data_IF_245591525524
#
_entry.id   IF_245591525524
#
_cell.length_a   1.000
_cell.length_b   1.000
_cell.length_c   1.000
_cell.angle_alpha   90.00
_cell.angle_beta   90.00
_cell.angle_gamma   90.00
#
_symmetry.space_group_name_H-M   'P 1'
#
loop_
_entity.id
_entity.type
_entity.pdbx_description
1 polymer ?
#
# COMPACT_ATOMS: atom_id res chain seq x y z
N UNK A 1 -27.48 28.17 52.70
CA UNK A 1 -27.64 27.88 51.32
C UNK A 1 -26.98 25.71 50.93
N UNK A 2 -28.43 25.77 51.08
CA UNK A 2 -28.39 24.15 50.98
C UNK A 2 -28.39 24.05 49.32
N UNK A 3 -27.99 23.03 48.54
CA UNK A 3 -28.19 23.08 47.24
C UNK A 3 -28.96 21.56 47.28
N UNK A 4 -30.01 21.23 46.33
CA UNK A 4 -31.63 20.49 46.69
C UNK A 4 -30.45 20.00 45.55
N UNK A 5 -30.10 18.93 45.18
CA UNK A 5 -30.02 18.20 44.69
C UNK A 5 -31.07 17.37 43.77
N UNK A 6 -32.16 17.76 42.85
CA UNK A 6 -33.34 17.03 42.68
C UNK A 6 -32.51 15.73 41.83
N UNK A 7 -33.13 14.45 42.14
CA UNK A 7 -33.58 13.27 41.64
C UNK A 7 -34.11 12.50 40.66
N UNK A 8 -32.90 12.64 39.84
CA UNK A 8 -33.06 12.22 38.42
C UNK A 8 -34.30 11.10 37.75
N UNK A 9 -35.22 11.98 37.38
CA UNK A 9 -36.35 11.40 36.88
C UNK A 9 -36.25 10.01 36.19
N UNK A 10 -36.90 9.34 36.33
CA UNK A 10 -36.92 7.59 35.68
C UNK A 10 -36.85 7.95 34.04
N UNK A 11 -37.41 8.68 33.68
CA UNK A 11 -37.55 9.06 32.18
C UNK A 11 -35.96 9.48 31.93
N UNK A 12 -34.83 10.45 33.12
CA UNK A 12 -33.92 10.77 32.35
C UNK A 12 -33.14 9.19 32.86
N UNK A 13 -33.33 9.05 33.57
CA UNK A 13 -32.42 7.38 34.06
C UNK A 13 -32.54 6.46 32.71
N UNK A 14 -33.91 6.00 32.26
CA UNK A 14 -33.94 5.41 30.84
C UNK A 14 -33.36 6.03 29.71
N UNK A 15 -33.58 7.44 29.12
CA UNK A 15 -33.21 8.18 28.60
C UNK A 15 -31.02 8.28 28.80
N UNK A 16 -30.47 8.02 29.60
CA UNK A 16 -28.97 7.71 30.32
C UNK A 16 -29.12 6.36 28.96
N UNK A 17 -29.74 5.68 29.58
CA UNK A 17 -29.39 3.61 29.73
C UNK A 17 -29.25 3.47 28.07
N UNK A 18 -30.18 4.17 27.59
CA UNK A 18 -30.68 4.05 26.14
C UNK A 18 -29.36 5.12 25.33
N UNK A 19 -28.97 6.07 25.86
CA UNK A 19 -27.74 6.56 24.91
C UNK A 19 -26.52 5.89 25.09
N UNK A 20 -26.48 5.31 27.04
CA UNK A 20 -24.93 4.43 26.70
C UNK A 20 -25.05 2.90 25.78
N UNK A 21 -26.56 2.80 26.05
CA UNK A 21 -26.27 1.37 24.47
C UNK A 21 -26.16 2.14 23.34
N UNK A 22 -26.70 3.04 23.17
CA UNK A 22 -26.22 3.73 21.68
C UNK A 22 -24.94 3.79 21.23
N UNK A 23 -24.12 4.77 22.24
CA UNK A 23 -22.70 4.28 22.23
C UNK A 23 -21.98 3.64 22.66
N UNK A 24 -22.24 2.53 23.17
CA UNK A 24 -21.80 0.80 23.01
C UNK A 24 -21.93 0.39 21.82
N UNK A 25 -23.13 0.30 20.99
CA UNK A 25 -23.56 -0.08 19.75
C UNK A 25 -22.69 0.87 18.67
N UNK A 26 -22.54 1.93 18.89
CA UNK A 26 -21.22 2.63 17.72
C UNK A 26 -20.22 2.19 17.98
N UNK A 27 -19.61 2.35 19.20
CA UNK A 27 -18.00 1.72 19.74
C UNK A 27 -18.02 0.32 18.81
N UNK A 28 -19.02 -0.92 19.13
CA UNK A 28 -18.79 -2.08 18.31
C UNK A 28 -19.06 -1.64 16.74
N UNK A 29 -19.76 -1.16 16.24
CA UNK A 29 -19.61 -0.76 14.80
C UNK A 29 -18.46 -0.01 14.23
N UNK A 30 -17.86 1.13 14.75
CA UNK A 30 -16.38 1.02 14.87
C UNK A 30 -15.13 0.42 15.01
N UNK A 31 -15.73 -0.45 16.21
CA UNK A 31 -14.51 -1.75 16.38
C UNK A 31 -14.43 -2.34 15.28
N UNK A 32 -15.01 -3.00 14.28
CA UNK A 32 -15.52 -3.74 13.30
C UNK A 32 -15.38 -3.34 12.30
N UNK A 33 -15.56 -1.34 11.86
CA UNK A 33 -14.54 -0.93 10.97
C UNK A 33 -13.15 -0.96 10.84
N UNK A 34 -12.73 -0.87 11.92
CA UNK A 34 -11.01 -0.58 12.20
C UNK A 34 -10.70 -2.05 12.48
N UNK A 35 -11.25 -3.06 12.44
CA UNK A 35 -10.81 -4.76 12.35
C UNK A 35 -11.14 -5.18 10.30
N UNK A 36 -11.09 -3.83 9.94
CA UNK A 36 -11.31 -4.42 8.27
C UNK A 36 -9.64 -4.31 7.90
N UNK A 37 -9.19 -5.24 6.97
CA UNK A 37 -7.80 -5.38 6.84
C UNK A 37 -7.26 -4.48 5.74
N UNK A 38 -8.57 -3.18 4.85
CA UNK A 38 -8.34 -2.45 3.98
C UNK A 38 -7.38 -1.48 4.54
N UNK A 39 -7.24 -1.15 5.87
CA UNK A 39 -6.61 0.18 6.43
C UNK A 39 -5.34 0.07 7.48
N UNK A 40 -5.39 -1.06 7.65
CA UNK A 40 -4.33 -1.52 8.28
C UNK A 40 -3.03 -2.41 6.97
N UNK A 41 -3.52 -2.65 5.89
CA UNK A 41 -2.73 -3.24 4.95
C UNK A 41 -2.24 -1.76 4.64
N UNK A 42 -2.77 -1.31 3.43
CA UNK A 42 -2.15 0.68 2.97
C UNK A 42 -1.31 1.09 4.14
N UNK A 43 -1.51 1.10 5.61
CA UNK A 43 -0.38 1.74 6.33
C UNK A 43 0.96 0.79 6.62
N UNK A 44 0.69 -0.10 6.74
CA UNK A 44 1.58 -0.97 6.46
C UNK A 44 2.80 -0.73 5.33
N UNK A 45 2.01 -1.20 4.11
CA UNK A 45 2.35 -0.80 2.89
C UNK A 45 3.02 0.60 2.48
N UNK A 46 2.22 1.58 3.23
CA UNK A 46 3.18 2.99 3.67
C UNK A 46 4.24 2.85 3.98
N UNK A 47 4.40 1.91 4.99
CA UNK A 47 5.61 1.94 5.66
C UNK A 47 6.47 1.33 5.00
N UNK A 48 6.17 0.09 4.33
CA UNK A 48 6.87 -0.42 3.66
C UNK A 48 7.87 0.38 2.56
N UNK A 49 6.85 1.18 2.04
CA UNK A 49 7.27 2.39 0.77
C UNK A 49 8.16 3.07 1.10
N UNK A 50 8.08 3.65 2.46
CA UNK A 50 8.58 4.25 3.30
C UNK A 50 10.49 3.61 3.26
N UNK A 51 10.08 2.85 4.10
CA UNK A 51 11.53 1.81 3.73
C UNK A 51 12.39 1.79 2.56
N UNK A 52 11.55 1.48 2.13
CA UNK A 52 12.17 0.56 0.51
C UNK A 52 12.94 2.11 -0.16
N UNK A 53 11.61 3.52 -0.07
CA UNK A 53 12.37 4.84 -0.39
C UNK A 53 13.96 5.39 0.20
N UNK A 54 14.00 4.75 1.68
CA UNK A 54 15.00 5.31 2.67
C UNK A 54 16.35 4.25 2.59
N UNK A 55 16.04 3.06 1.72
CA UNK A 55 17.08 1.65 1.69
C UNK A 55 18.63 2.13 0.35
N UNK A 56 17.61 3.06 -0.54
CA UNK A 56 18.48 3.49 -1.74
C UNK A 56 19.68 4.87 -1.45
N UNK A 57 19.34 5.24 -0.22
CA UNK A 57 20.36 6.32 -0.08
C UNK A 57 21.31 5.95 0.47
N UNK A 58 22.21 6.69 -0.48
CA UNK A 58 23.99 6.18 -0.12
C UNK A 58 24.32 6.91 0.88
N UNK A 59 24.11 7.61 1.52
CA UNK A 59 24.59 8.40 2.91
C UNK A 59 25.59 9.40 2.44
N UNK A 60 25.22 10.25 1.89
CA UNK A 60 26.43 11.06 1.16
C UNK A 60 26.50 12.26 2.81
N UNK A 61 27.49 12.60 2.95
CA UNK A 61 28.27 13.09 4.23
C UNK A 61 28.07 12.26 5.77
N UNK A 62 28.19 11.50 5.70
CA UNK A 62 28.47 10.11 6.72
C UNK A 62 29.72 9.35 6.10
N UNK A 63 30.38 9.11 7.42
CA UNK A 63 31.52 8.32 7.65
C UNK A 63 30.52 6.73 7.20
N UNK A 64 31.29 5.91 6.95
CA UNK A 64 31.24 4.32 6.53
C UNK A 64 30.22 3.46 7.73
N UNK A 65 30.80 4.00 8.80
CA UNK A 65 30.79 3.60 10.40
C UNK A 65 29.03 3.74 10.36
N UNK A 66 28.77 5.18 10.31
CA UNK A 66 27.99 5.77 10.62
C UNK A 66 26.96 5.61 9.65
N UNK A 67 27.00 5.34 8.44
CA UNK A 67 26.20 4.87 7.50
C UNK A 67 25.59 3.46 7.38
N UNK A 68 26.52 2.28 7.89
CA UNK A 68 26.20 1.26 8.43
C UNK A 68 25.58 1.26 9.44
N UNK A 69 25.59 2.32 10.91
CA UNK A 69 25.22 2.30 12.28
C UNK A 69 23.49 2.91 11.70
N UNK A 70 23.33 3.49 11.20
CA UNK A 70 22.16 4.04 10.48
C UNK A 70 21.28 3.19 9.58
N UNK A 71 21.66 2.83 8.82
CA UNK A 71 21.05 1.33 8.23
C UNK A 71 20.25 0.49 8.87
N UNK A 72 21.25 -0.11 9.51
CA UNK A 72 20.96 -1.03 10.90
C UNK A 72 19.81 -0.73 11.62
N UNK A 73 19.92 0.52 11.76
CA UNK A 73 18.69 0.66 12.95
C UNK A 73 17.82 1.52 12.77
N UNK A 74 17.59 1.95 11.62
CA UNK A 74 16.33 2.33 10.55
C UNK A 74 15.76 1.78 9.61
N UNK A 75 16.64 1.04 8.54
CA UNK A 75 16.07 0.67 7.43
C UNK A 75 15.69 -0.95 7.93
N UNK A 76 16.90 -1.45 8.48
CA UNK A 76 16.86 -3.48 8.97
C UNK A 76 17.77 -3.69 8.01
N UNK A 77 17.96 -5.11 8.31
CA UNK A 77 18.80 -5.86 6.94
C UNK A 77 18.08 -6.50 6.01
N UNK A 78 17.63 -6.47 5.55
CA UNK A 78 16.64 -7.26 4.05
C UNK A 78 15.46 -6.18 3.65
N UNK A 79 15.67 -4.96 3.63
CA UNK A 79 14.50 -4.27 3.26
C UNK A 79 13.02 -4.97 2.11
N UNK A 80 13.83 -5.64 0.89
CA UNK A 80 13.40 -6.14 -0.56
C UNK A 80 12.49 -6.98 0.52
N UNK A 81 13.50 -8.42 1.33
CA UNK A 81 12.62 -9.41 1.92
C UNK A 81 11.39 -9.14 2.57
N UNK A 82 11.71 -8.28 3.39
CA UNK A 82 10.48 -7.58 4.22
C UNK A 82 9.46 -7.11 3.42
N UNK A 83 9.58 -6.44 2.43
CA UNK A 83 8.59 -5.85 1.32
C UNK A 83 8.08 -6.99 0.59
N UNK A 84 8.48 -8.04 0.24
CA UNK A 84 8.43 -9.16 -0.39
C UNK A 84 7.13 -9.89 0.54
N UNK A 85 6.73 -10.22 1.95
CA UNK A 85 6.11 -10.48 2.78
C UNK A 85 4.89 -9.40 2.88
N UNK A 86 5.50 -8.53 3.69
CA UNK A 86 4.36 -7.39 3.49
C UNK A 86 2.99 -7.55 2.23
N UNK A 87 3.73 -7.42 0.67
CA UNK A 87 3.13 -7.26 -0.33
C UNK A 87 2.16 -8.38 -0.52
N UNK A 88 2.74 -10.22 -0.58
CA UNK A 88 2.10 -11.15 -0.50
C UNK A 88 0.92 -10.69 0.52
N UNK A 89 0.77 -10.79 2.02
CA UNK A 89 0.03 -10.39 2.74
C UNK A 89 -1.39 -9.87 2.39
N UNK A 90 -0.67 -8.68 1.94
CA UNK A 90 -1.70 -7.38 1.80
C UNK A 90 -2.26 -7.78 0.23
N UNK A 91 -1.59 -8.62 -0.66
CA UNK A 91 -2.29 -9.35 -1.65
C UNK A 91 -3.48 -10.45 -1.27
N UNK A 92 -3.20 -11.28 -0.43
CA UNK A 92 -3.92 -12.21 0.21
C UNK A 92 -5.18 -11.48 0.88
N UNK A 93 -4.75 -10.58 1.70
CA UNK A 93 -6.32 -9.94 2.42
C UNK A 93 -7.16 -9.42 1.28
N UNK A 94 -6.26 -8.46 0.14
CA UNK A 94 -7.51 -8.18 -0.85
C UNK A 94 -8.12 -8.88 -1.39
N UNK A 95 -7.24 -10.40 -1.86
CA UNK A 95 -8.03 -11.33 -2.56
C UNK A 95 -9.16 -12.10 -1.74
N UNK A 96 -8.76 -12.21 -0.73
CA UNK A 96 -9.71 -12.79 0.76
C UNK A 96 -10.89 -11.41 0.69
N UNK A 97 -10.94 -10.35 0.35
CA UNK A 97 -11.85 -9.24 0.77
C UNK A 97 -12.87 -9.51 -0.33
N UNK A 98 -12.26 -9.43 -1.41
CA UNK A 98 -12.79 -9.24 -2.72
C UNK A 98 -13.79 -10.71 -2.93
N UNK A 99 -13.18 -11.95 -2.64
CA UNK A 99 -14.17 -13.05 -2.72
C UNK A 99 -15.24 -13.22 -1.62
N UNK A 100 -15.30 -12.14 -0.79
CA UNK A 100 -16.17 -12.41 0.45
C UNK A 100 -17.26 -11.02 0.14
N UNK A 101 -16.99 -10.09 -0.15
CA UNK A 101 -17.55 -9.08 -1.18
C UNK A 101 -18.42 -9.59 -2.52
N UNK A 102 -17.72 -10.29 -3.38
CA UNK A 102 -18.40 -10.87 -4.25
C UNK A 102 -19.22 -11.72 -3.77
N UNK A 103 -19.53 -12.50 -2.57
CA UNK A 103 -20.72 -13.26 -2.36
C UNK A 103 -21.87 -12.65 -1.67
N UNK A 104 -21.35 -11.57 -0.47
CA UNK A 104 -22.01 -10.48 -0.53
C UNK A 104 -23.40 -9.99 -1.40
N UNK A 105 -22.40 -9.62 -2.50
CA UNK A 105 -23.02 -9.22 -4.01
C UNK A 105 -24.05 -10.01 -4.58
N UNK A 106 -23.71 -11.46 -4.66
CA UNK A 106 -24.33 -13.03 -5.11
C UNK A 106 -25.49 -12.98 -4.15
N UNK A 107 -25.46 -12.73 -2.68
CA UNK A 107 -26.04 -13.00 -1.60
C UNK A 107 -27.45 -11.97 -1.76
N UNK A 108 -27.20 -10.88 -1.76
CA UNK A 108 -28.18 -9.46 -2.29
C UNK A 108 -29.09 -9.72 -3.30
N UNK A 109 -28.23 -10.19 -4.17
CA UNK A 109 -29.28 -10.74 -5.81
C UNK A 109 -30.27 -11.49 -5.79
N UNK A 110 -30.15 -12.62 -4.42
CA UNK A 110 -30.62 -13.87 -4.46
C UNK A 110 -32.25 -12.88 -3.56
N UNK A 111 -32.25 -11.66 -3.05
CA UNK A 111 -33.08 -11.44 -1.82
C UNK A 111 -34.61 -10.96 -2.71
N UNK A 112 -35.64 -11.33 -2.70
CA UNK A 112 -37.12 -11.16 -3.13
C UNK A 112 -36.85 -9.33 -3.35
N UNK A 113 -36.55 -8.59 -2.41
CA UNK A 113 -36.65 -7.00 -3.05
C UNK A 113 -34.73 -6.39 -3.40
N UNK A 114 -35.10 -6.07 -4.35
CA UNK A 114 -33.20 -5.18 -4.76
C UNK A 114 -33.32 -4.05 -3.81
N UNK A 115 -32.17 -3.93 -3.65
CA UNK A 115 -31.30 -2.77 -3.04
C UNK A 115 -30.43 -1.87 -3.66
N UNK A 116 -31.28 -1.45 -4.53
CA UNK A 116 -29.98 -1.00 -5.70
C UNK A 116 -29.03 -0.15 -5.20
N UNK A 117 -29.54 0.37 -4.00
CA UNK A 117 -28.28 1.52 -3.13
C UNK A 117 -26.81 0.29 -2.40
N UNK A 118 -27.29 -0.37 -1.83
CA UNK A 118 -26.51 -1.82 -1.52
C UNK A 118 -25.53 -2.40 -2.70
N UNK A 119 -26.39 -2.75 -3.68
CA UNK A 119 -25.93 -2.94 -4.94
C UNK A 119 -24.80 -2.32 -5.08
N UNK A 120 -24.98 -1.57 -5.64
CA UNK A 120 -23.60 -0.24 -6.05
C UNK A 120 -23.11 -0.31 -5.03
N UNK A 121 -22.71 0.03 -3.84
CA UNK A 121 -21.70 0.07 -3.05
C UNK A 121 -20.87 -1.24 -3.68
N UNK A 122 -21.39 -2.25 -3.10
CA UNK A 122 -20.56 -3.23 -3.13
C UNK A 122 -19.81 -3.50 -4.81
N UNK A 123 -20.74 -2.95 -5.96
CA UNK A 123 -20.03 -3.05 -7.14
C UNK A 123 -18.83 -2.38 -7.13
N UNK A 124 -18.75 -1.34 -6.46
CA UNK A 124 -17.86 -0.14 -6.34
C UNK A 124 -16.79 -0.52 -5.46
N UNK A 125 -16.79 -1.08 -4.03
CA UNK A 125 -16.11 -1.75 -3.08
C UNK A 125 -15.08 -2.63 -3.83
N UNK A 126 -15.63 -3.64 -4.85
CA UNK A 126 -15.09 -4.57 -5.79
C UNK A 126 -14.27 -4.44 -6.76
N UNK A 127 -14.57 -3.20 -7.68
CA UNK A 127 -14.26 -2.48 -8.63
C UNK A 127 -12.42 -1.84 -7.64
N UNK A 128 -13.11 -1.30 -6.63
CA UNK A 128 -11.89 -0.29 -5.79
C UNK A 128 -11.02 -1.38 -5.23
N UNK A 129 -11.35 -2.69 -5.03
CA UNK A 129 -10.57 -3.84 -4.12
C UNK A 129 -9.49 -4.48 -5.76
N UNK A 130 -9.88 -4.40 -6.40
CA UNK A 130 -9.40 -5.61 -7.85
C UNK A 130 -8.52 -4.13 -8.23
N UNK A 131 -8.30 -2.76 -8.35
CA UNK A 131 -7.63 -1.69 -8.84
C UNK A 131 -6.50 -1.48 -7.78
N UNK A 132 -6.86 -1.75 -6.39
CA UNK A 132 -5.68 -1.91 -5.70
C UNK A 132 -4.85 -3.28 -5.11
N UNK A 133 -5.72 -4.69 -5.59
CA UNK A 133 -4.94 -5.88 -6.00
C UNK A 133 -3.93 -5.53 -7.02
N UNK A 134 -4.53 -5.15 -8.16
CA UNK A 134 -3.41 -4.90 -9.68
C UNK A 134 -1.92 -3.95 -9.29
N UNK A 135 -2.41 -2.88 -8.49
CA UNK A 135 -1.20 -1.91 -7.67
C UNK A 135 -0.32 -2.58 -6.88
N UNK A 136 -1.32 -3.34 -6.24
CA UNK A 136 -0.03 -4.61 -5.56
C UNK A 136 0.83 -5.22 -6.36
N UNK A 137 0.06 -6.35 -7.33
CA UNK A 137 0.61 -7.27 -8.24
C UNK A 137 1.66 -6.46 -8.78
N UNK A 138 1.52 -5.35 -9.31
CA UNK A 138 2.53 -4.39 -10.56
C UNK A 138 3.91 -4.19 -9.34
N UNK A 139 3.76 -3.95 -7.91
CA UNK A 139 4.67 -4.08 -7.29
C UNK A 139 5.23 -5.13 -6.50
N UNK A 140 4.62 -6.02 -6.30
CA UNK A 140 5.01 -7.12 -5.83
C UNK A 140 5.75 -7.86 -7.31
N UNK A 141 5.95 -7.82 -8.71
CA UNK A 141 6.13 -8.10 -8.94
C UNK A 141 7.70 -7.13 -9.27
N UNK A 142 8.13 -5.76 -9.25
CA UNK A 142 9.19 -5.52 -9.08
C UNK A 142 10.35 -5.47 -8.16
N UNK A 143 9.16 -6.08 -6.76
CA UNK A 143 10.09 -6.78 -5.52
C UNK A 143 10.56 -8.38 -6.18
N UNK A 144 9.77 -8.99 -6.71
CA UNK A 144 10.00 -10.74 -6.78
C UNK A 144 11.17 -10.17 -8.24
N UNK A 145 11.93 -9.16 -8.93
CA UNK A 145 12.87 -8.92 -9.81
C UNK A 145 13.94 -8.42 -8.59
N UNK A 146 13.80 -7.77 -7.96
CA UNK A 146 14.66 -7.34 -7.11
C UNK A 146 15.08 -8.72 -6.08
N UNK A 147 14.91 -9.60 -6.32
CA UNK A 147 15.09 -11.28 -5.21
C UNK A 147 15.43 -11.79 -5.92
N UNK A 148 15.59 -11.90 -7.73
CA UNK A 148 15.85 -12.61 -8.74
C UNK A 148 14.95 -13.70 -8.43
N UNK A 149 13.68 -13.50 -8.69
CA UNK A 149 12.93 -13.92 -8.87
C UNK A 149 11.66 -13.65 -9.98
N UNK A 150 12.63 -13.34 -11.23
CA UNK A 150 11.95 -12.89 -12.38
C UNK A 150 10.86 -13.84 -13.20
N UNK A 151 10.93 -15.24 -13.17
CA UNK A 151 9.17 -16.11 -13.75
C UNK A 151 8.59 -15.59 -13.01
N UNK A 152 8.39 -15.32 -11.34
CA UNK A 152 7.37 -14.68 -10.67
C UNK A 152 6.83 -13.63 -11.15
N UNK A 153 7.55 -12.78 -10.85
CA UNK A 153 7.46 -11.62 -11.41
C UNK A 153 5.99 -10.96 -13.02
N UNK A 154 7.04 -11.71 -14.03
CA UNK A 154 6.24 -12.43 -15.01
C UNK A 154 5.21 -12.58 -15.31
N UNK A 155 4.81 -13.73 -14.29
CA UNK A 155 3.81 -14.54 -14.33
C UNK A 155 2.71 -13.64 -13.78
N UNK A 156 3.08 -12.29 -12.64
CA UNK A 156 1.98 -11.52 -12.29
C UNK A 156 1.44 -10.74 -12.73
N UNK A 157 2.73 -10.00 -13.84
CA UNK A 157 2.28 -8.86 -15.11
C UNK A 157 1.17 -9.66 -15.93
N UNK A 158 1.55 -11.10 -15.91
CA UNK A 158 0.93 -11.71 -17.50
C UNK A 158 -0.40 -11.78 -17.43
N UNK A 159 -0.63 -12.38 -16.22
CA UNK A 159 -2.05 -12.19 -15.55
C UNK A 159 -3.12 -10.85 -15.65
N UNK A 160 -2.37 -9.69 -15.62
CA UNK A 160 -2.91 -8.21 -15.15
C UNK A 160 -3.09 -8.19 -17.17
N UNK A 161 -1.71 -8.69 -17.86
CA UNK A 161 -2.13 -7.97 -19.68
C UNK A 161 -2.40 -8.81 -19.86
N UNK A 162 -2.97 -9.94 -19.91
CA UNK A 162 -4.16 -10.90 -20.66
C UNK A 162 -5.53 -10.79 -20.16
N UNK A 163 -5.76 -9.74 -19.02
CA UNK A 163 -7.20 -9.30 -18.63
C UNK A 163 -7.27 -7.95 -19.74
N UNK A 164 -8.74 -8.38 -19.97
CA UNK A 164 -9.06 -6.83 -20.94
C UNK A 164 -9.63 -5.87 -20.12
N UNK A 165 -9.84 -6.33 -18.95
CA UNK A 165 -10.73 -5.45 -18.19
C UNK A 165 -9.42 -4.78 -17.03
N UNK A 166 -8.37 -4.72 -16.86
CA UNK A 166 -7.54 -4.50 -16.36
C UNK A 166 -6.91 -3.64 -16.42
N UNK A 167 -7.26 -2.80 -15.05
CA UNK A 167 -6.48 -1.41 -15.32
C UNK A 167 -5.27 -1.00 -15.74
N UNK A 168 -4.54 -1.43 -14.90
CA UNK A 168 -3.08 -1.64 -15.10
C UNK A 168 -2.28 -2.62 -16.28
N UNK A 169 -3.14 -3.10 -16.79
CA UNK A 169 -3.10 -4.39 -17.87
C UNK A 169 -1.60 -4.12 -19.00
N UNK A 170 -1.84 -2.53 -19.48
CA UNK A 170 -0.71 -1.55 -19.79
C UNK A 170 0.72 -1.53 -19.13
N UNK A 171 0.67 -1.00 -18.31
CA UNK A 171 1.75 -0.90 -17.28
C UNK A 171 2.20 -1.93 -17.04
N UNK A 172 1.67 -2.94 -17.06
CA UNK A 172 2.36 -4.79 -16.94
C UNK A 172 3.17 -4.96 -18.12
N UNK A 173 2.67 -5.38 -19.18
CA UNK A 173 2.72 -5.15 -20.24
C UNK A 173 4.28 -4.18 -20.90
N UNK A 174 4.13 -3.09 -20.46
CA UNK A 174 5.56 -2.20 -20.17
C UNK A 174 6.17 -3.18 -19.42
N UNK A 175 6.47 -3.55 -18.17
CA UNK A 175 7.15 -3.94 -17.52
C UNK A 175 7.69 -5.61 -17.77
N UNK A 176 6.54 -6.22 -18.12
CA UNK A 176 7.03 -7.52 -19.30
C UNK A 176 8.52 -7.26 -20.53
N UNK A 177 7.69 -6.08 -20.92
CA UNK A 177 9.04 -5.97 -21.79
C UNK A 177 10.53 -5.83 -21.55
N UNK A 178 10.32 -4.72 -20.23
CA UNK A 178 11.67 -4.40 -19.75
C UNK A 178 12.45 -5.87 -19.22
N UNK A 179 11.74 -6.81 -18.87
CA UNK A 179 12.41 -7.83 -17.89
C UNK A 179 12.29 -9.52 -18.44
N UNK A 180 11.90 -9.15 -20.25
CA UNK A 180 12.09 -10.26 -20.94
C UNK A 180 13.56 -10.47 -21.40
N UNK A 181 13.70 -11.51 -21.24
CA UNK A 181 14.88 -11.91 -22.16
C UNK A 181 15.64 -11.44 -23.12
N UNK A 182 14.63 -11.27 -24.24
CA UNK A 182 15.00 -9.82 -25.52
C UNK A 182 13.77 -9.03 -25.08
N UNK A 183 14.35 -7.35 -24.38
CA UNK A 183 13.51 -6.45 -24.18
C UNK A 183 12.83 -5.66 -25.17
N UNK A 184 11.74 -5.90 -25.25
CA UNK A 184 10.61 -4.81 -26.16
C UNK A 184 10.09 -3.91 -25.38
N UNK A 185 10.41 -2.59 -25.78
CA UNK A 185 9.92 -1.05 -25.75
C UNK A 185 8.89 -0.75 -26.67
N UNK A 186 8.32 -0.59 -25.44
CA UNK A 186 6.84 0.07 -25.77
C UNK A 186 7.10 1.45 -25.40
N UNK A 187 6.76 2.04 -27.24
CA UNK A 187 7.13 3.31 -26.89
C UNK A 187 6.47 4.35 -26.09
N UNK A 188 5.22 4.07 -25.73
CA UNK A 188 4.57 4.63 -24.59
C UNK A 188 5.24 4.52 -22.82
N UNK A 189 5.72 3.70 -23.09
CA UNK A 189 6.31 2.59 -21.85
C UNK A 189 6.90 4.26 -20.40
N UNK A 190 7.37 5.02 -20.71
CA UNK A 190 7.64 6.03 -19.87
C UNK A 190 6.61 6.81 -19.37
N UNK A 191 5.50 7.25 -19.94
CA UNK A 191 3.62 7.51 -19.69
C UNK A 191 3.18 6.56 -18.33
N UNK A 192 3.27 5.33 -18.93
CA UNK A 192 2.79 4.05 -18.81
C UNK A 192 3.48 3.75 -17.02
N UNK A 193 4.64 3.85 -16.99
CA UNK A 193 5.57 3.59 -15.63
C UNK A 193 5.06 4.71 -14.49
N UNK A 194 5.08 6.02 -15.03
CA UNK A 194 4.96 7.26 -14.68
C UNK A 194 3.17 7.42 -13.95
N UNK A 195 2.28 6.38 -14.63
CA UNK A 195 0.76 6.62 -14.08
C UNK A 195 0.70 6.09 -13.15
N UNK A 196 1.44 4.70 -13.01
CA UNK A 196 0.59 3.51 -12.36
C UNK A 196 1.86 3.17 -10.84
N UNK A 197 2.91 3.88 -11.14
CA UNK A 197 4.04 3.15 -10.04
C UNK A 197 4.51 4.75 -9.73
N UNK A 198 4.69 4.39 -8.49
CA UNK A 198 5.50 5.50 -7.10
C UNK A 198 6.57 5.12 -6.86
N UNK A 199 7.48 6.29 -6.10
CA UNK A 199 8.43 6.11 -5.09
C UNK A 199 9.43 5.08 -6.01
N UNK A 200 10.23 4.57 -5.00
CA UNK A 200 10.93 3.00 -5.32
C UNK A 200 10.59 2.13 -6.24
N UNK A 201 9.60 2.08 -6.66
CA UNK A 201 9.10 1.36 -7.77
C UNK A 201 9.28 1.53 -8.94
N UNK A 202 8.54 2.96 -9.52
CA UNK A 202 9.14 3.80 -10.59
C UNK A 202 10.67 4.14 -10.76
N UNK A 203 11.51 4.58 -9.62
CA UNK A 203 12.67 4.39 -10.13
C UNK A 203 13.35 3.27 -10.31
N UNK A 204 12.90 2.10 -10.30
CA UNK A 204 13.16 0.86 -10.40
C UNK A 204 12.92 0.15 -11.93
N UNK A 205 11.51 0.52 -11.88
CA UNK A 205 11.04 0.47 -13.67
C UNK A 205 11.55 1.79 -14.60
N UNK A 206 11.61 2.64 -14.15
CA UNK A 206 12.71 3.88 -15.46
C UNK A 206 14.05 3.87 -15.17
N UNK A 207 14.64 3.17 -14.18
CA UNK A 207 16.24 3.15 -14.30
C UNK A 207 16.35 1.70 -15.18
N UNK A 208 15.72 0.81 -15.63
CA UNK A 208 15.87 -0.01 -16.23
C UNK A 208 15.47 -0.30 -17.67
N UNK A 209 14.57 0.83 -18.07
CA UNK A 209 14.46 1.34 -19.50
C UNK A 209 15.24 1.98 -20.19
N UNK A 210 15.58 3.30 -19.00
CA UNK A 210 17.04 3.58 -19.39
C UNK A 210 18.25 3.17 -19.92
N UNK A 211 18.58 2.28 -19.16
CA UNK A 211 19.55 1.19 -18.95
C UNK A 211 19.24 0.80 -20.62
N UNK A 212 18.69 0.01 -20.75
CA UNK A 212 18.17 -0.70 -21.96
C UNK A 212 18.48 -0.18 -23.15
N UNK A 213 17.70 1.42 -22.83
CA UNK A 213 17.97 2.77 -24.22
C UNK A 213 19.48 3.45 -24.27
N UNK A 214 20.35 3.10 -23.15
CA UNK A 214 20.84 3.60 -23.11
C UNK A 214 21.63 4.83 -22.79
N UNK A 215 20.48 5.35 -22.13
CA UNK A 215 20.11 7.22 -22.14
C UNK A 215 20.87 7.33 -20.75
N UNK A 216 22.56 7.63 -20.39
CA UNK A 216 22.64 7.95 -19.67
C UNK A 216 22.50 9.75 -18.72
N UNK A 217 22.01 10.20 -19.51
CA UNK A 217 21.72 11.07 -18.96
C UNK A 217 20.54 11.12 -18.02
N UNK A 218 19.61 10.74 -18.59
CA UNK A 218 18.25 10.45 -17.95
C UNK A 218 18.50 9.58 -16.94
N UNK A 219 19.23 8.53 -16.98
CA UNK A 219 19.76 7.21 -15.68
C UNK A 219 20.18 8.30 -14.67
N UNK A 220 21.11 9.30 -15.15
CA UNK A 220 21.99 10.59 -13.65
C UNK A 220 20.92 11.03 -13.07
N UNK A 221 19.50 11.59 -14.13
CA UNK A 221 18.94 13.00 -13.23
C UNK A 221 17.94 11.39 -12.62
N UNK A 222 17.90 10.33 -12.57
CA UNK A 222 16.54 9.65 -12.02
C UNK A 222 17.56 9.02 -10.85
N UNK A 223 18.50 8.92 -11.10
CA UNK A 223 19.94 8.44 -9.35
C UNK A 223 19.80 9.79 -8.67
N UNK A 224 19.89 11.12 -9.38
CA UNK A 224 19.57 12.39 -8.70
C UNK A 224 18.14 12.46 -7.77
N UNK A 225 17.27 12.31 -8.16
CA UNK A 225 16.49 12.38 -7.94
C UNK A 225 15.93 11.67 -6.80
N UNK A 226 16.06 10.44 -6.92
CA UNK A 226 15.82 9.32 -6.08
C UNK A 226 16.87 9.13 -4.96
N UNK A 227 17.90 9.86 -4.77
CA UNK A 227 18.42 10.11 -3.40
C UNK A 227 17.82 11.09 -2.71
N UNK A 228 17.68 12.60 -3.32
CA UNK A 228 16.94 13.70 -2.78
C UNK A 228 15.63 12.61 -1.91
N UNK A 229 14.95 12.03 -2.66
CA UNK A 229 13.52 11.56 -2.14
C UNK A 229 14.18 10.47 -0.88
N UNK A 230 14.82 9.44 -1.24
CA UNK A 230 15.74 8.54 0.03
C UNK A 230 16.49 9.01 0.91
N UNK A 231 16.48 10.63 0.85
CA UNK A 231 17.19 11.24 2.02
C UNK A 231 15.83 11.52 2.87
N UNK A 232 15.12 12.06 2.55
CA UNK A 232 13.82 12.91 2.60
C UNK A 232 12.82 11.43 3.47
N UNK A 233 13.29 10.53 3.50
CA UNK A 233 12.66 9.27 3.31
C UNK A 233 13.31 9.22 5.20
N UNK A 234 14.54 8.89 5.13
CA UNK A 234 15.44 8.71 6.31
C UNK A 234 14.70 9.77 7.56
N UNK A 235 15.11 11.15 6.77
CA UNK A 235 14.51 12.27 7.42
C UNK A 235 12.93 11.92 8.33
N UNK A 236 11.81 11.60 7.49
CA UNK A 236 10.62 10.89 8.40
C UNK A 236 10.78 9.94 8.87
N UNK A 237 11.28 8.83 8.59
CA UNK A 237 11.83 7.49 9.56
C UNK A 237 12.22 8.19 11.15
N UNK A 238 13.29 9.17 11.24
CA UNK A 238 13.91 9.90 12.53
C UNK A 238 12.92 10.13 12.95
N UNK A 239 12.00 10.86 12.50
CA UNK A 239 10.79 12.07 13.30
C UNK A 239 10.47 10.76 13.99
N UNK A 240 9.90 9.39 13.17
CA UNK A 240 8.95 8.81 13.61
C UNK A 240 9.82 7.83 14.82
N UNK A 241 10.78 7.38 14.75
CA UNK A 241 11.97 7.01 15.74
C UNK A 241 11.86 8.06 16.78
N UNK A 242 12.22 9.35 16.51
CA UNK A 242 12.19 10.30 17.68
C UNK A 242 10.75 10.57 18.54
N UNK A 243 9.89 10.25 18.09
CA UNK A 243 8.13 10.49 18.99
C UNK A 243 8.06 9.32 19.39
N UNK A 244 8.61 7.63 19.55
CA UNK A 244 8.87 6.81 20.53
C UNK A 244 9.36 6.46 21.33
N UNK A 245 10.71 7.71 21.56
CA UNK A 245 11.46 7.70 22.66
C UNK A 245 10.82 8.54 23.66
N UNK A 246 10.28 9.45 23.14
CA UNK A 246 9.34 10.22 24.09
C UNK A 246 8.51 9.94 24.97
N UNK A 247 7.74 9.29 24.32
CA UNK A 247 6.39 8.28 24.57
C UNK A 247 6.74 7.28 25.89
N UNK A 248 8.19 7.05 26.54
CA UNK A 248 8.34 6.27 27.43
C UNK A 248 8.83 7.04 29.07
N UNK A 249 8.98 8.82 28.35
CA UNK A 249 8.99 8.99 30.12
C UNK A 249 8.05 10.21 30.10
N UNK A 250 6.78 10.11 29.91
CA UNK A 250 5.35 10.22 30.99
C UNK A 250 4.64 9.27 31.14
#
# INVERSE_FOLDING_TARGET
>A
MTSEKQPLTIKQIGLLFLTAIALSLIALFLYNSWSQPQFQGQLELYQTNLLLNSSVWKGENLTPQAQGVLRQTLIGVEPVSTAISQYEDAQKDSQNHLEKTRQQLTELNQQPVANLTQETLLKQAIASTQESLEKINLNLGLLKIQADRVPEALQLWQKLADDPQSFTGDTAQALIGLWEDSPQILSEAPLMLDLELSGWFRYQALSRLYEIQGDELALRELETQQQEIAFQGIRKLLIVAGVQSVGIFL
#
